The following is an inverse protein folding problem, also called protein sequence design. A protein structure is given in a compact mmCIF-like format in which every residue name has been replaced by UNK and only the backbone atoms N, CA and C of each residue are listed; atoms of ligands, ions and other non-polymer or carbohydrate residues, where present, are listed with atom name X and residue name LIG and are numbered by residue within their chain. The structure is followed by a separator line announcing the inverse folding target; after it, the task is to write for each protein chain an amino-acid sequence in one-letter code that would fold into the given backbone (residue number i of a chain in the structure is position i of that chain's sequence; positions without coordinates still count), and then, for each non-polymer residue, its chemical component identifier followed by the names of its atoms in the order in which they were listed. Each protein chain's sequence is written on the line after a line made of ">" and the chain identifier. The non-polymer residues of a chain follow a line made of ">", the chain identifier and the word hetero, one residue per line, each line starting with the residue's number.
data_IF_828599614421
#
_entry.id   IF_828599614421
#
_cell.length_a   1.000
_cell.length_b   1.000
_cell.length_c   1.000
_cell.angle_alpha   90.00
_cell.angle_beta   90.00
_cell.angle_gamma   90.00
#
_symmetry.space_group_name_H-M   'P 1'
#
loop_
_entity.id
_entity.type
_entity.pdbx_description
1 polymer ?
#
# COMPACT_ATOMS: atom_id res chain seq x y z
N UNK A 1 9.67 7.97 -7.94
CA UNK A 1 8.96 7.22 -8.04
C UNK A 1 7.62 6.82 -7.94
N UNK A 2 7.38 5.73 -8.91
CA UNK A 2 5.63 5.76 -9.65
C UNK A 2 5.46 4.73 -9.44
N UNK A 3 3.74 4.35 -9.15
CA UNK A 3 3.43 3.14 -8.80
C UNK A 3 2.56 2.75 -10.11
N UNK A 4 2.74 1.44 -10.56
CA UNK A 4 1.81 0.38 -11.68
C UNK A 4 1.30 -0.69 -10.70
N UNK A 5 -0.49 -0.56 -11.33
CA UNK A 5 -1.55 -1.22 -10.88
C UNK A 5 -2.10 -2.31 -11.84
N UNK A 6 -2.20 -3.37 -11.76
CA UNK A 6 -2.97 -4.05 -12.84
C UNK A 6 -4.35 -3.53 -12.93
N UNK A 7 -5.13 -3.52 -13.66
CA UNK A 7 -6.80 -2.53 -14.39
C UNK A 7 -7.26 -3.63 -13.27
N UNK A 8 -7.28 -4.99 -13.08
CA UNK A 8 -7.71 -5.77 -12.19
C UNK A 8 -7.63 -5.43 -11.06
N UNK A 9 -9.07 -5.14 -9.86
CA UNK A 9 -8.63 -4.80 -9.02
C UNK A 9 -8.26 -5.76 -7.91
N UNK A 10 -8.77 -7.19 -8.05
CA UNK A 10 -8.25 -8.22 -7.35
C UNK A 10 -6.92 -8.91 -7.72
N UNK A 11 -6.07 -8.08 -8.52
CA UNK A 11 -5.18 -8.78 -8.96
C UNK A 11 -3.91 -7.05 -8.04
N UNK A 12 -3.84 -8.26 -6.98
CA UNK A 12 -2.67 -7.03 -5.78
C UNK A 12 -1.44 -7.45 -6.37
N UNK A 13 -0.84 -7.70 -7.65
CA UNK A 13 0.95 -7.53 -7.67
C UNK A 13 0.74 -6.03 -7.88
N UNK A 14 1.13 -5.14 -7.97
CA UNK A 14 1.33 -3.98 -7.48
C UNK A 14 2.73 -3.34 -7.01
N UNK A 15 3.45 -2.82 -8.32
CA UNK A 15 4.64 -2.45 -8.03
C UNK A 15 5.30 -1.27 -8.39
N UNK A 16 6.37 -0.56 -7.57
CA UNK A 16 6.85 0.45 -7.09
C UNK A 16 7.73 0.45 -7.88
N UNK A 17 8.80 1.66 -8.31
CA UNK A 17 9.51 1.51 -9.22
C UNK A 17 10.53 2.89 -8.15
N UNK A 18 11.34 2.52 -8.20
CA UNK A 18 12.29 3.72 -7.54
C UNK A 18 13.42 4.38 -8.92
N UNK A 19 13.88 5.66 -8.74
CA UNK A 19 14.85 5.98 -9.54
C UNK A 19 16.32 5.75 -9.27
N UNK A 20 16.58 5.61 -10.52
CA UNK A 20 18.11 4.79 -10.61
C UNK A 20 19.17 5.82 -9.86
N UNK A 21 18.69 7.35 -10.06
CA UNK A 21 19.85 8.32 -8.78
C UNK A 21 19.59 8.07 -6.87
N UNK A 22 18.05 7.00 -7.16
CA UNK A 22 18.50 6.90 -5.82
C UNK A 22 18.35 5.11 -5.36
N UNK A 23 19.32 4.65 -5.84
CA UNK A 23 19.76 3.15 -6.43
C UNK A 23 18.73 2.41 -7.01
N UNK A 24 17.83 2.55 -7.76
CA UNK A 24 16.83 2.17 -8.48
C UNK A 24 15.95 1.19 -7.63
N UNK A 25 15.97 0.03 -8.98
CA UNK A 25 14.89 -1.43 -8.59
C UNK A 25 13.77 -1.03 -8.24
N UNK A 26 12.98 -2.35 -7.78
CA UNK A 26 11.09 -1.87 -7.62
C UNK A 26 10.82 -2.49 -5.99
N UNK A 27 9.64 -2.08 -5.60
CA UNK A 27 8.92 -3.32 -4.67
C UNK A 27 7.76 -3.65 -5.22
N UNK A 28 7.86 -4.99 -5.04
CA UNK A 28 6.70 -5.55 -5.52
C UNK A 28 5.83 -6.22 -4.63
N UNK A 29 4.63 -5.44 -4.07
CA UNK A 29 3.50 -5.33 -3.15
C UNK A 29 2.80 -6.92 -3.57
N UNK A 30 2.20 -7.75 -3.05
CA UNK A 30 1.13 -9.01 -2.98
C UNK A 30 0.27 -9.26 -1.95
N UNK A 31 -0.67 -10.24 -2.09
CA UNK A 31 -1.33 -10.83 -0.96
C UNK A 31 -0.69 -10.82 -0.07
N UNK A 32 -0.81 -10.66 1.25
CA UNK A 32 0.09 -11.20 2.41
C UNK A 32 -0.05 -12.45 2.48
N UNK A 33 1.37 -13.24 2.43
CA UNK A 33 1.63 -14.40 2.58
C UNK A 33 2.29 -14.31 4.16
N UNK A 34 1.45 -15.50 5.17
CA UNK A 34 2.70 -14.99 5.94
C UNK A 34 2.52 -14.43 7.01
N UNK A 35 3.95 -13.59 7.29
CA UNK A 35 4.69 -12.22 7.68
C UNK A 35 5.08 -11.23 6.65
N UNK A 36 4.81 -11.65 5.46
CA UNK A 36 5.26 -10.90 4.19
C UNK A 36 4.10 -10.33 3.77
N UNK A 37 4.22 -8.83 2.77
CA UNK A 37 3.61 -8.23 2.19
C UNK A 37 4.28 -7.91 0.72
N UNK A 38 5.28 -7.79 0.89
CA UNK A 38 6.11 -7.44 -0.43
C UNK A 38 7.35 -7.58 -0.07
N UNK A 39 8.20 -7.49 -1.27
CA UNK A 39 9.71 -7.55 -1.78
C UNK A 39 10.20 -6.64 -2.59
N UNK A 40 11.64 -6.43 -1.98
CA UNK A 40 12.54 -5.34 -2.92
C UNK A 40 13.56 -6.06 -3.88
N UNK A 41 13.43 -5.67 -5.08
CA UNK A 41 13.99 -6.51 -6.34
C UNK A 41 15.25 -5.40 -6.70
N UNK A 42 16.38 -5.65 -6.21
CA UNK A 42 16.88 -3.77 -6.01
C UNK A 42 17.61 -3.79 -8.15
N UNK A 43 17.57 -4.96 -8.67
CA UNK A 43 18.15 -5.25 -10.10
C UNK A 43 17.08 -5.38 -11.31
N UNK A 44 15.45 -4.80 -10.40
CA UNK A 44 14.52 -5.03 -11.70
C UNK A 44 13.99 -3.46 -11.63
N UNK A 45 14.27 -2.91 -12.75
CA UNK A 45 13.71 -1.23 -13.00
C UNK A 45 12.83 -1.29 -14.46
N UNK A 46 12.82 -2.42 -15.25
CA UNK A 46 11.36 -2.26 -16.08
C UNK A 46 10.44 -2.57 -15.70
N UNK A 47 9.39 -1.52 -16.41
CA UNK A 47 7.99 -1.74 -16.10
C UNK A 47 7.60 -3.20 -16.69
N UNK A 48 5.99 -3.79 -16.61
CA UNK A 48 5.65 -4.57 -17.20
C UNK A 48 5.55 -4.95 -18.50
N UNK A 49 5.21 -5.72 -19.58
CA UNK A 49 5.55 -5.20 -20.77
C UNK A 49 4.07 -5.94 -21.33
N UNK A 50 3.53 -6.93 -20.52
CA UNK A 50 2.10 -7.63 -21.12
C UNK A 50 1.01 -7.32 -19.95
N UNK A 51 0.15 -6.88 -20.14
CA UNK A 51 -1.19 -6.63 -19.60
C UNK A 51 -1.58 -5.42 -19.60
N UNK A 52 -2.52 -4.74 -18.92
CA UNK A 52 -2.68 -3.09 -18.82
C UNK A 52 -2.52 -2.75 -17.18
N UNK A 53 -1.67 -2.05 -17.41
CA UNK A 53 -1.95 -0.94 -16.09
C UNK A 53 -2.09 0.56 -16.13
N UNK A 54 -2.30 0.58 -14.60
CA UNK A 54 -2.36 2.00 -14.24
C UNK A 54 -1.25 2.86 -13.76
N UNK A 55 -1.07 3.88 -14.07
CA UNK A 55 0.46 4.35 -13.67
C UNK A 55 0.40 5.71 -12.56
N UNK A 56 0.29 5.67 -11.77
CA UNK A 56 0.40 6.68 -10.52
C UNK A 56 1.29 7.49 -9.97
N UNK A 57 1.46 8.88 -9.81
CA UNK A 57 2.45 9.11 -8.85
C UNK A 57 2.33 8.69 -7.76
N UNK A 58 3.94 8.27 -7.55
CA UNK A 58 4.08 7.75 -5.39
C UNK A 58 3.77 8.71 -4.74
N UNK A 59 2.89 8.91 -3.86
CA UNK A 59 2.74 9.62 -2.89
C UNK A 59 3.38 8.81 -1.37
N UNK A 60 4.18 9.71 -0.74
CA UNK A 60 5.02 9.78 0.72
C UNK A 60 4.46 9.99 1.40
N UNK A 61 3.91 8.90 2.25
CA UNK A 61 3.46 9.16 3.75
C UNK A 61 4.60 8.43 4.72
N UNK A 62 3.72 8.78 5.84
CA UNK A 62 4.73 8.29 7.07
C UNK A 62 4.73 7.18 7.50
N UNK A 63 5.08 5.79 5.97
CA UNK A 63 4.95 4.68 6.13
C UNK A 63 3.81 3.78 7.17
N UNK A 64 2.48 4.74 6.83
CA UNK A 64 1.46 3.80 7.25
C UNK A 64 0.48 4.14 6.04
N UNK A 65 -0.63 3.38 5.99
CA UNK A 65 -1.79 3.37 5.70
C UNK A 65 -3.15 3.86 5.96
N UNK A 66 -3.90 4.30 6.04
CA UNK A 66 -4.87 4.47 6.76
C UNK A 66 -6.48 3.81 5.75
N UNK A 67 -6.72 2.67 6.38
CA UNK A 67 -7.90 2.08 6.19
C UNK A 67 -9.27 2.91 6.74
N UNK A 68 -10.13 3.21 5.94
CA UNK A 68 -11.87 3.57 6.13
C UNK A 68 -12.40 2.63 6.12
N UNK A 69 -13.33 2.04 6.59
CA UNK A 69 -14.62 1.38 7.28
C UNK A 69 -16.11 2.22 7.10
N UNK A 70 -17.27 2.32 6.36
CA UNK A 70 -17.86 2.96 6.42
C UNK A 70 -19.11 2.04 6.73
N UNK A 71 -20.33 2.93 7.51
CA UNK A 71 -21.90 2.16 7.65
C UNK A 71 -22.66 3.26 7.59
N UNK A 72 -23.03 3.82 6.06
CA UNK A 72 -23.65 4.40 5.77
C UNK A 72 -22.86 5.93 5.44
N UNK A 73 -23.09 6.91 5.15
CA UNK A 73 -22.74 8.36 4.73
C UNK A 73 -22.17 8.88 5.73
N UNK A 74 -22.65 8.35 7.36
CA UNK A 74 -22.51 9.54 8.99
C UNK A 74 -21.85 8.97 9.50
N UNK A 75 -21.63 7.34 9.50
CA UNK A 75 -20.35 6.40 9.89
C UNK A 75 -19.21 6.31 9.60
N UNK A 76 -17.96 6.72 9.67
CA UNK A 76 -16.57 5.74 9.14
C UNK A 76 -15.58 5.62 10.54
N UNK A 77 -15.17 4.58 10.42
CA UNK A 77 -14.18 3.76 11.38
C UNK A 77 -13.14 4.18 10.46
N UNK A 78 -12.03 4.36 11.31
CA UNK A 78 -10.55 4.38 10.38
C UNK A 78 -9.43 3.97 11.25
N UNK A 79 -8.52 2.79 10.61
CA UNK A 79 -7.53 3.14 11.38
C UNK A 79 -6.51 2.61 10.28
N UNK A 80 -4.83 2.98 11.01
CA UNK A 80 -3.55 2.88 10.32
C UNK A 80 -3.09 1.24 10.22
N UNK A 81 -2.30 1.05 9.24
CA UNK A 81 -1.63 -0.25 9.18
C UNK A 81 -0.45 0.27 8.57
N UNK A 82 1.10 -0.47 8.96
CA UNK A 82 2.14 -0.14 8.22
C UNK A 82 1.92 -0.58 6.52
N UNK A 83 2.30 0.58 5.89
CA UNK A 83 2.07 0.36 4.80
C UNK A 83 3.20 -1.01 4.19
N UNK A 84 2.90 -1.65 3.11
CA UNK A 84 3.71 -2.70 2.32
C UNK A 84 5.02 -2.17 1.88
N UNK A 85 4.70 -0.45 1.39
CA UNK A 85 5.85 -0.16 0.55
C UNK A 85 7.01 0.15 1.24
N UNK A 86 7.23 -0.38 2.52
CA UNK A 86 8.31 0.02 3.19
C UNK A 86 9.27 -1.51 3.47
N UNK A 87 9.33 -2.20 4.33
CA UNK A 87 9.88 -3.35 4.48
C UNK A 87 9.14 -4.75 4.25
N UNK A 88 8.07 -4.10 3.94
CA UNK A 88 6.70 -5.94 3.45
C UNK A 88 6.92 -6.84 4.58
N UNK A 89 7.40 -6.51 6.05
CA UNK A 89 7.42 -7.29 6.85
C UNK A 89 6.36 -6.47 7.55
N UNK A 90 5.22 -7.55 8.11
CA UNK A 90 3.84 -7.75 8.19
C UNK A 90 3.77 -7.72 10.08
N UNK A 91 3.61 -6.35 10.44
CA UNK A 91 3.83 -6.83 12.42
C UNK A 91 2.62 -6.92 13.48
N UNK A 92 3.26 -8.10 13.53
CA UNK A 92 1.93 -8.52 14.50
C UNK A 92 2.01 -8.14 15.81
N UNK A 93 0.89 -8.48 16.92
CA UNK A 93 0.75 -8.31 18.40
C UNK A 93 1.51 -9.75 18.90
N UNK A 94 1.25 -9.41 20.11
CA UNK A 94 1.40 -11.27 20.90
C UNK A 94 0.58 -11.94 20.68
N UNK A 95 -0.78 -11.84 20.11
CA UNK A 95 -1.51 -12.72 19.60
C UNK A 95 -1.37 -13.03 18.29
N UNK A 96 -0.54 -12.94 17.42
CA UNK A 96 -0.32 -12.89 16.16
C UNK A 96 -1.36 -12.14 15.08
N UNK A 97 -2.26 -11.30 15.61
CA UNK A 97 -2.89 -10.38 14.78
C UNK A 97 -1.94 -9.46 14.23
N UNK A 98 -2.22 -8.65 13.25
CA UNK A 98 -1.81 -7.64 12.53
C UNK A 98 -2.04 -6.58 13.32
N UNK A 99 -1.38 -5.93 13.85
CA UNK A 99 -0.96 -4.28 14.29
C UNK A 99 -1.63 -3.34 13.89
N UNK A 100 -2.73 -2.25 14.50
CA UNK A 100 -2.96 -1.57 13.80
C UNK A 100 -3.43 -0.69 15.27
N UNK A 101 -3.22 0.94 14.23
CA UNK A 101 -3.23 2.10 15.36
C UNK A 101 -4.40 3.01 14.82
N UNK A 102 -4.98 3.43 15.95
CA UNK A 102 -6.33 4.09 15.68
C UNK A 102 -6.23 5.24 15.18
N UNK A 103 -7.02 5.52 14.57
CA UNK A 103 -7.49 7.27 13.58
C UNK A 103 -8.53 8.03 13.78
N UNK A 104 -7.95 9.29 13.98
CA UNK A 104 -9.37 9.63 14.24
C UNK A 104 -9.64 10.88 13.04
N UNK A 105 -10.69 10.12 12.13
CA UNK A 105 -10.29 11.31 10.43
C UNK A 105 -10.87 12.81 10.77
N UNK A 106 -9.95 13.83 10.24
CA UNK A 106 -10.48 14.77 10.30
C UNK A 106 -11.75 15.23 9.31
N UNK A 107 -12.01 16.56 9.23
CA UNK A 107 -13.56 16.75 8.75
C UNK A 107 -13.45 16.77 7.29
N UNK A 108 -12.52 16.91 6.03
CA UNK A 108 -12.25 16.33 5.31
C UNK A 108 -12.44 15.47 4.76
N UNK A 109 -11.57 14.29 5.73
CA UNK A 109 -11.61 13.14 5.40
C UNK A 109 -12.92 12.24 5.74
N UNK A 110 -13.90 12.86 6.58
CA UNK A 110 -14.88 12.26 6.54
C UNK A 110 -15.81 12.82 5.59
N UNK A 111 -15.97 13.90 5.14
CA UNK A 111 -16.84 14.17 3.66
C UNK A 111 -16.26 13.22 2.58
N UNK A 112 -14.85 12.86 2.59
CA UNK A 112 -14.50 12.00 1.40
C UNK A 112 -15.04 10.49 1.63
N UNK A 113 -15.17 10.33 2.96
CA UNK A 113 -15.51 9.00 3.38
C UNK A 113 -17.18 8.54 3.55
N UNK A 114 -18.21 9.54 2.98
CA UNK A 114 -19.53 10.05 3.34
C UNK A 114 -20.12 9.13 1.99
#
# INVERSE_FOLDING_TARGET
>A
PFVEKPVDADDHNIHIYYPLRLGGGSKRLFRKVGDRSSEFYPEENAVRREGSYIYEEYVLTQGTDVKVYTVGPDYGHAEARKSPTLDGKVKRDKNGKEERIPVLLSREEKMMAA
#
